data_IF_894215198441
#
_entry.id   IF_894215198441
#
_cell.length_a   1.000
_cell.length_b   1.000
_cell.length_c   1.000
_cell.angle_alpha   90.00
_cell.angle_beta   90.00
_cell.angle_gamma   90.00
#
_symmetry.space_group_name_H-M   'P 1'
#
loop_
_entity.id
_entity.type
_entity.pdbx_description
1 polymer ?
#
# COMPACT_ATOMS: atom_id res chain seq x y z
N UNK A 1 7.69 16.05 -10.29
CA UNK A 1 8.08 17.31 -8.87
C UNK A 1 6.81 17.46 -7.88
N UNK A 2 6.92 17.79 -6.79
CA UNK A 2 6.31 17.76 -5.93
C UNK A 2 6.20 19.28 -5.65
N UNK A 3 5.80 20.09 -5.88
CA UNK A 3 5.89 21.65 -5.73
C UNK A 3 5.33 22.29 -3.76
N UNK A 4 6.02 23.22 -3.50
CA UNK A 4 5.71 23.56 -2.47
C UNK A 4 6.53 22.41 -0.68
N UNK A 5 6.98 21.44 -1.25
CA UNK A 5 7.53 20.50 -0.11
C UNK A 5 8.67 21.89 0.70
N UNK A 6 9.69 22.43 -0.23
CA UNK A 6 10.31 23.60 0.97
C UNK A 6 9.42 24.30 1.78
N UNK A 7 8.38 24.46 1.32
CA UNK A 7 7.42 25.22 2.33
C UNK A 7 6.73 24.70 3.89
N UNK A 8 6.64 23.26 3.56
CA UNK A 8 6.25 22.60 4.32
C UNK A 8 6.51 22.46 6.07
N UNK A 9 5.56 22.65 6.64
CA UNK A 9 6.33 22.84 7.92
C UNK A 9 7.16 21.70 8.36
N UNK A 10 8.09 22.04 9.35
CA UNK A 10 9.04 20.85 9.27
C UNK A 10 8.56 20.36 10.79
N UNK A 11 7.69 20.80 11.43
CA UNK A 11 7.05 20.43 12.75
C UNK A 11 5.77 19.15 12.10
N UNK A 12 5.24 18.95 10.86
CA UNK A 12 4.43 18.11 11.14
C UNK A 12 5.12 16.60 10.87
N UNK A 13 4.61 16.00 11.72
CA UNK A 13 5.34 14.66 11.63
C UNK A 13 4.91 13.37 10.98
N UNK A 14 5.64 12.90 9.73
CA UNK A 14 5.46 12.41 8.74
C UNK A 14 5.27 10.67 9.68
N UNK A 15 4.43 9.94 9.35
CA UNK A 15 4.34 8.53 10.17
C UNK A 15 4.42 6.97 9.17
N UNK A 16 5.15 5.97 9.66
CA UNK A 16 5.18 5.36 8.33
C UNK A 16 3.58 4.29 9.05
N UNK A 17 3.23 4.47 7.19
CA UNK A 17 1.61 4.01 6.52
C UNK A 17 1.88 2.17 7.29
N UNK A 18 2.94 1.72 7.25
CA UNK A 18 3.14 0.35 7.49
C UNK A 18 2.73 -0.18 8.75
N UNK A 19 2.99 1.20 9.53
CA UNK A 19 2.63 1.04 11.28
C UNK A 19 1.37 1.34 11.66
N UNK A 20 0.46 1.57 10.63
CA UNK A 20 -1.18 2.29 11.07
C UNK A 20 -0.92 1.81 11.93
N UNK A 21 -1.33 0.33 12.45
CA UNK A 21 -2.01 -0.16 13.76
C UNK A 21 -1.07 0.14 14.89
N UNK A 22 0.01 0.56 15.09
CA UNK A 22 0.97 0.66 15.90
C UNK A 22 0.93 2.42 16.52
N UNK A 23 0.69 2.89 15.43
CA UNK A 23 0.50 4.72 15.42
C UNK A 23 -1.24 4.90 16.11
N UNK A 24 -2.13 4.33 15.34
CA UNK A 24 -3.58 4.21 15.85
C UNK A 24 -3.41 3.68 17.50
N UNK A 25 -2.76 2.56 17.60
CA UNK A 25 -2.89 2.05 19.16
C UNK A 25 -1.84 3.02 20.84
N UNK A 26 -1.35 4.08 19.81
CA UNK A 26 -0.76 5.12 20.65
C UNK A 26 0.62 4.31 20.57
N UNK A 27 1.56 3.28 20.14
CA UNK A 27 3.04 2.97 20.42
C UNK A 27 3.73 4.55 20.04
N UNK A 28 4.95 4.85 21.62
CA UNK A 28 5.54 6.22 21.40
C UNK A 28 6.38 5.66 19.97
N UNK A 29 7.30 4.76 19.50
CA UNK A 29 8.09 4.91 18.76
C UNK A 29 7.70 4.96 17.25
N UNK A 30 6.09 4.71 17.37
CA UNK A 30 5.62 4.77 16.10
C UNK A 30 5.02 6.11 15.71
N UNK A 31 4.61 6.75 16.63
CA UNK A 31 4.53 7.90 16.97
C UNK A 31 5.45 9.33 17.33
N UNK A 32 6.73 8.82 17.08
CA UNK A 32 8.07 9.37 17.06
C UNK A 32 7.85 10.38 18.18
N UNK A 33 7.12 10.21 19.36
CA UNK A 33 7.06 10.46 20.87
C UNK A 33 6.05 11.55 20.78
N UNK A 34 5.76 11.68 19.68
CA UNK A 34 4.45 12.85 19.69
C UNK A 34 3.10 12.43 20.03
N UNK A 35 1.94 13.54 20.06
CA UNK A 35 1.16 13.17 20.60
C UNK A 35 0.39 12.19 19.88
N UNK A 36 -0.97 11.81 20.02
CA UNK A 36 -1.60 9.98 19.53
C UNK A 36 -2.54 11.04 17.98
N UNK A 37 -3.12 10.06 17.73
CA UNK A 37 -3.88 10.80 16.24
C UNK A 37 -5.62 10.32 16.95
N UNK A 38 -5.84 11.61 16.92
CA UNK A 38 -7.46 12.00 17.17
C UNK A 38 -8.46 12.40 16.09
N UNK A 39 -7.78 12.34 15.14
CA UNK A 39 -8.46 12.33 13.48
C UNK A 39 -7.89 11.98 12.28
N UNK A 40 -8.48 11.83 11.46
CA UNK A 40 -8.17 10.92 10.15
C UNK A 40 -8.58 10.83 9.16
N UNK A 41 -8.20 11.55 8.01
CA UNK A 41 -8.65 11.30 6.90
C UNK A 41 -8.09 9.77 5.81
N UNK A 42 -9.29 8.80 5.22
CA UNK A 42 -8.60 7.62 4.46
C UNK A 42 -9.01 7.91 3.36
N UNK A 43 -8.05 8.30 2.41
CA UNK A 43 -8.43 8.33 0.89
C UNK A 43 -7.52 7.23 0.15
N UNK A 44 -8.24 6.65 -0.61
CA UNK A 44 -7.45 5.87 -1.84
C UNK A 44 -6.89 4.52 -1.34
N UNK A 45 -7.27 4.08 0.20
CA UNK A 45 -6.52 2.71 0.61
C UNK A 45 -7.48 2.16 2.13
N UNK A 46 -7.27 0.92 2.00
CA UNK A 46 -8.37 0.07 2.72
C UNK A 46 -7.46 -0.27 3.87
N UNK A 47 -6.91 0.10 4.62
CA UNK A 47 -5.89 -0.42 5.71
C UNK A 47 -5.97 -1.14 6.42
N UNK A 48 -7.72 -1.39 7.07
CA UNK A 48 -7.67 -2.74 7.19
C UNK A 48 -8.34 -4.03 6.86
N UNK A 49 -7.95 -3.87 5.35
CA UNK A 49 -7.93 -5.35 4.99
C UNK A 49 -6.12 -5.28 4.41
N UNK A 50 -5.51 -4.41 3.70
CA UNK A 50 -4.11 -4.47 3.23
C UNK A 50 -2.86 -4.09 4.57
N UNK A 51 -2.98 -3.51 5.39
CA UNK A 51 -2.21 -3.05 6.14
C UNK A 51 -1.91 -4.40 7.04
N UNK A 52 -0.80 -4.68 7.63
CA UNK A 52 0.25 -5.13 8.39
C UNK A 52 -0.23 -5.55 9.57
N UNK A 53 -0.13 -6.17 10.53
CA UNK A 53 -0.32 -6.56 11.48
C UNK A 53 -1.96 -6.38 12.07
N UNK A 54 -3.13 -6.42 11.11
CA UNK A 54 -4.40 -6.11 11.00
C UNK A 54 -4.76 -6.12 12.72
N UNK A 55 -4.84 -6.84 12.88
CA UNK A 55 -5.76 -6.57 14.61
C UNK A 55 -5.41 -5.70 15.26
N UNK A 56 -4.05 -4.99 14.99
CA UNK A 56 -3.84 -4.11 16.23
C UNK A 56 -4.52 -2.78 15.10
N UNK A 57 -4.36 -2.92 13.93
CA UNK A 57 -4.58 -1.67 13.06
C UNK A 57 -6.56 -1.91 13.93
N UNK A 58 -7.03 -2.84 13.38
CA UNK A 58 -8.38 -3.20 14.03
C UNK A 58 -8.64 -2.48 15.12
N UNK A 59 -8.02 -3.03 16.31
CA UNK A 59 -7.93 -2.50 17.73
C UNK A 59 -8.22 -0.82 17.55
N UNK A 60 -6.87 -0.24 16.53
CA UNK A 60 -6.56 1.20 16.42
C UNK A 60 -8.05 2.22 15.89
N UNK A 61 -8.78 1.45 14.85
CA UNK A 61 -10.03 2.27 14.12
C UNK A 61 -11.30 2.01 15.11
N UNK A 62 -10.88 1.11 16.08
CA UNK A 62 -12.37 0.56 16.92
C UNK A 62 -12.31 1.89 18.28
N UNK A 63 -11.22 2.59 18.12
CA UNK A 63 -11.19 3.26 19.28
C UNK A 63 -11.85 4.45 19.63
N UNK A 64 -13.20 4.73 20.53
CA UNK A 64 -13.88 5.83 21.13
C UNK A 64 -13.52 7.17 20.56
N UNK A 65 -12.00 7.86 20.84
CA UNK A 65 -11.54 8.70 20.68
C UNK A 65 -11.02 9.30 19.29
N UNK A 66 -11.05 8.22 18.08
CA UNK A 66 -10.15 9.12 17.07
C UNK A 66 -11.59 8.97 16.34
N UNK A 67 -11.51 10.21 15.61
CA UNK A 67 -12.37 10.77 14.39
C UNK A 67 -12.17 10.20 13.04
N UNK A 68 -12.73 9.11 12.40
CA UNK A 68 -12.49 8.76 11.26
C UNK A 68 -13.43 9.15 9.91
N UNK A 69 -13.07 9.60 8.88
CA UNK A 69 -13.52 10.13 8.09
C UNK A 69 -13.04 9.44 6.57
N UNK A 70 -13.33 8.52 6.03
CA UNK A 70 -12.89 7.66 4.58
C UNK A 70 -14.01 8.20 3.59
N UNK A 71 -12.77 9.21 2.66
CA UNK A 71 -13.56 9.13 1.33
C UNK A 71 -13.40 7.89 0.27
N UNK A 72 -13.72 6.98 -0.29
CA UNK A 72 -13.76 5.82 -0.97
C UNK A 72 -15.22 5.35 -1.71
N UNK A 73 -15.02 5.09 -2.73
CA UNK A 73 -15.90 3.95 -3.88
C UNK A 73 -16.84 3.31 -3.10
N UNK A 74 -15.99 2.28 -2.75
CA UNK A 74 -17.04 1.31 -2.03
C UNK A 74 -16.98 1.34 -0.51
N UNK A 75 -17.83 0.69 0.61
CA UNK A 75 -18.21 0.33 1.50
C UNK A 75 -17.39 -0.95 2.50
N UNK A 76 -16.02 -0.34 1.98
CA UNK A 76 -14.83 -1.34 1.92
C UNK A 76 -14.83 -1.51 4.04
N UNK A 77 -13.49 -2.50 4.17
CA UNK A 77 -13.80 -2.68 5.98
C UNK A 77 -13.47 -1.69 6.28
N UNK A 78 -12.71 -0.76 6.15
CA UNK A 78 -12.01 0.30 6.62
C UNK A 78 -12.97 1.51 6.72
N UNK A 79 -14.12 1.38 5.49
CA UNK A 79 -15.64 2.43 5.53
C UNK A 79 -16.71 2.52 6.69
N UNK A 80 -16.80 0.96 6.62
CA UNK A 80 -17.13 0.59 8.48
C UNK A 80 -16.98 1.12 9.45
N UNK A 81 -15.97 1.36 9.60
CA UNK A 81 -15.27 1.77 11.06
C UNK A 81 -14.79 3.10 10.98
N UNK A 82 -15.67 4.07 9.95
CA UNK A 82 -15.53 5.32 9.91
C UNK A 82 -17.44 6.43 10.16
N UNK A 83 -16.79 7.23 10.94
CA UNK A 83 -17.65 8.10 11.69
C UNK A 83 -18.76 8.81 10.52
N UNK A 84 -17.62 9.15 9.31
CA UNK A 84 -18.15 10.04 8.16
C UNK A 84 -17.61 9.01 6.77
N UNK A 85 -18.53 8.79 5.97
CA UNK A 85 -18.16 7.76 4.40
C UNK A 85 -18.43 9.15 3.49
N UNK A 86 -17.52 9.65 2.72
CA UNK A 86 -18.01 10.49 1.56
C UNK A 86 -17.84 9.50 0.39
N UNK A 87 -18.54 9.32 -0.54
CA UNK A 87 -18.85 8.80 -2.15
C UNK A 87 -17.72 9.16 -2.80
N UNK A 88 -16.51 8.30 -3.07
CA UNK A 88 -15.32 9.22 -4.13
C UNK A 88 -15.78 8.69 -5.53
N UNK A 89 -15.45 9.61 -6.77
CA UNK A 89 -15.53 9.37 -8.10
C UNK A 89 -14.99 8.20 -8.24
N UNK A 90 -15.12 7.49 -9.31
CA UNK A 90 -14.52 6.40 -10.24
C UNK A 90 -13.71 6.87 -11.41
N UNK A 91 -12.63 5.92 -11.78
CA UNK A 91 -11.52 7.00 -13.07
C UNK A 91 -12.35 7.27 -14.31
N UNK A 92 -13.67 7.09 -14.65
CA UNK A 92 -14.02 7.47 -15.93
C UNK A 92 -15.00 9.14 -15.42
N UNK A 93 -15.09 8.77 -14.27
CA UNK A 93 -16.25 10.16 -13.61
C UNK A 93 -15.08 11.65 -13.15
N UNK A 94 -14.02 11.75 -13.71
CA UNK A 94 -13.27 12.55 -13.42
C UNK A 94 -12.34 12.87 -14.57
N UNK A 95 -11.39 13.99 -14.50
CA UNK A 95 -10.48 14.27 -15.26
C UNK A 95 -9.01 13.87 -14.76
N UNK A 96 -8.02 13.06 -14.99
CA UNK A 96 -6.61 12.96 -14.56
C UNK A 96 -5.24 12.55 -15.33
N UNK A 97 -4.68 12.57 -14.56
CA UNK A 97 -3.27 12.28 -15.93
C UNK A 97 -3.20 11.17 -15.50
N UNK A 98 -2.31 9.82 -16.11
CA UNK A 98 -1.97 8.82 -15.85
C UNK A 98 -0.82 8.43 -16.56
N UNK A 99 -0.22 8.08 -15.21
CA UNK A 99 1.83 6.67 -15.69
C UNK A 99 1.30 5.73 -15.21
N UNK A 100 2.18 4.55 -16.03
CA UNK A 100 1.89 3.09 -15.19
C UNK A 100 3.64 2.86 -15.26
N UNK A 101 3.76 1.82 -14.56
CA UNK A 101 4.83 0.97 -13.98
C UNK A 101 5.14 0.27 -15.24
N UNK A 102 4.68 0.08 -15.96
CA UNK A 102 5.07 -1.36 -16.87
C UNK A 102 5.18 -0.29 -18.46
N UNK A 103 5.26 1.14 -17.98
CA UNK A 103 5.49 1.78 -19.53
C UNK A 103 5.76 3.44 -19.32
N UNK A 104 6.40 3.93 -20.05
CA UNK A 104 6.69 5.48 -19.62
C UNK A 104 6.14 6.31 -20.87
N UNK A 105 5.14 5.88 -21.15
CA UNK A 105 3.77 6.84 -21.84
C UNK A 105 2.83 7.84 -20.56
N UNK A 106 2.76 9.00 -20.53
CA UNK A 106 1.80 10.38 -20.28
C UNK A 106 0.42 9.95 -20.93
N UNK A 107 -0.80 9.88 -20.49
CA UNK A 107 -1.76 9.80 -21.27
C UNK A 107 -2.81 10.81 -19.98
N UNK A 108 -3.61 12.18 -21.14
CA UNK A 108 -4.76 12.71 -20.22
C UNK A 108 -5.41 11.62 -20.38
N UNK A 109 -6.44 10.94 -19.39
CA UNK A 109 -8.01 10.58 -19.25
C UNK A 109 -9.02 11.62 -18.80
N UNK A 110 -9.54 12.15 -20.14
CA UNK A 110 -10.61 12.90 -19.47
C UNK A 110 -11.85 12.02 -19.33
N UNK A 111 -12.72 12.60 -18.34
CA UNK A 111 -13.84 12.19 -17.68
C UNK A 111 -14.87 12.07 -19.25
N UNK A 112 -15.64 10.65 -18.77
CA UNK A 112 -16.66 10.15 -20.08
C UNK A 112 -17.85 9.83 -19.24
N UNK A 113 -17.98 9.84 -18.34
CA UNK A 113 -19.27 9.85 -17.71
C UNK A 113 -19.52 10.59 -16.57
N UNK A 114 -21.03 10.98 -16.14
CA UNK A 114 -21.25 11.71 -15.07
C UNK A 114 -21.10 11.01 -13.83
N UNK A 115 -20.27 11.29 -12.54
CA UNK A 115 -20.44 10.90 -11.69
C UNK A 115 -21.76 10.58 -10.29
N UNK A 116 -22.60 9.68 -9.78
CA UNK A 116 -23.63 9.95 -8.82
C UNK A 116 -23.78 11.20 -8.48
N UNK A 117 -24.82 11.66 -8.16
CA UNK A 117 -24.71 13.20 -7.58
C UNK A 117 -24.17 13.77 -6.37
N UNK A 118 -23.78 12.77 -5.18
CA UNK A 118 -22.94 12.92 -4.38
C UNK A 118 -21.57 12.46 -4.16
N UNK A 119 -20.93 12.14 -5.52
CA UNK A 119 -19.31 11.94 -5.38
C UNK A 119 -18.71 12.89 -5.74
N UNK A 120 -17.71 12.99 -5.04
CA UNK A 120 -16.68 13.92 -5.45
C UNK A 120 -15.05 13.51 -6.23
N UNK A 121 -13.92 14.28 -6.52
CA UNK A 121 -12.99 13.55 -6.55
C UNK A 121 -11.84 13.75 -5.51
N UNK A 122 -11.04 13.39 -5.49
CA UNK A 122 -10.09 13.58 -4.35
C UNK A 122 -10.20 15.33 -3.92
N UNK A 123 -9.50 15.56 -5.55
CA UNK A 123 -8.96 17.24 -5.81
C UNK A 123 -10.34 18.45 -5.15
N UNK A 124 -11.62 17.77 -5.47
CA UNK A 124 -13.06 18.71 -4.73
C UNK A 124 -13.32 18.27 -3.33
N UNK A 125 -12.58 17.20 -2.94
CA UNK A 125 -12.45 16.95 -1.36
C UNK A 125 -11.48 17.88 -0.71
N UNK A 126 -10.15 17.89 -1.00
CA UNK A 126 -8.81 18.03 -0.68
C UNK A 126 -8.81 19.73 -0.60
N UNK A 127 -9.52 20.67 -1.75
CA UNK A 127 -9.61 21.87 -1.63
C UNK A 127 -10.75 22.33 -0.61
N UNK A 128 -11.52 21.66 -0.96
CA UNK A 128 -12.80 21.92 0.38
C UNK A 128 -12.70 21.77 1.42
N UNK A 129 -11.45 20.99 1.70
CA UNK A 129 -11.36 21.28 3.34
C UNK A 129 -10.11 22.08 3.38
N UNK A 130 -9.22 22.53 2.37
CA UNK A 130 -7.88 23.45 2.62
C UNK A 130 -8.63 24.38 2.79
N UNK A 131 -9.87 25.25 2.29
CA UNK A 131 -10.56 26.45 2.06
C UNK A 131 -11.21 25.85 3.77
N UNK A 132 -12.02 25.25 4.27
CA UNK A 132 -12.20 25.43 5.45
C UNK A 132 -11.05 25.27 6.88
N UNK A 133 -9.85 24.82 6.46
CA UNK A 133 -8.40 24.94 7.74
C UNK A 133 -8.18 26.22 6.97
N UNK A 134 -8.36 27.26 6.03
CA UNK A 134 -7.78 28.30 6.13
C UNK A 134 -6.85 27.87 5.50
N UNK A 135 -5.82 26.81 4.50
CA UNK A 135 -4.98 26.57 3.62
C UNK A 135 -5.13 27.37 2.87
N UNK A 136 -3.95 28.16 2.15
CA UNK A 136 -3.89 29.19 0.89
C UNK A 136 -2.63 28.61 0.05
N UNK A 137 -3.40 28.22 -1.02
CA UNK A 137 -2.64 28.15 -2.37
C UNK A 137 -3.22 27.56 -3.59
N UNK A 138 -3.02 28.67 -4.78
CA UNK A 138 -3.14 28.75 -5.92
C UNK A 138 -4.07 27.73 -6.33
N UNK A 139 -3.88 26.30 -6.15
CA UNK A 139 -4.24 25.00 -6.84
C UNK A 139 -5.41 24.68 -6.26
N UNK A 140 -5.54 25.06 -5.00
CA UNK A 140 -7.13 24.96 -4.43
C UNK A 140 -8.40 25.49 -5.05
N UNK A 141 -8.31 26.66 -5.87
CA UNK A 141 -9.03 27.31 -6.39
C UNK A 141 -8.94 26.47 -8.42
N UNK A 142 -8.02 26.04 -8.52
CA UNK A 142 -8.08 25.83 -10.61
C UNK A 142 -8.94 24.67 -10.14
N UNK A 143 -9.39 24.30 -11.55
CA UNK A 143 -10.10 23.10 -12.23
C UNK A 143 -9.57 21.76 -11.91
N UNK A 144 -9.22 20.57 -12.15
CA UNK A 144 -8.47 19.64 -12.73
C UNK A 144 -7.87 19.61 -13.72
N UNK A 145 -8.46 20.32 -14.68
CA UNK A 145 -7.73 20.32 -15.88
C UNK A 145 -6.86 21.74 -15.99
N UNK A 146 -6.54 22.61 -15.44
CA UNK A 146 -5.91 24.09 -15.00
C UNK A 146 -4.47 23.21 -14.03
N UNK A 147 -5.15 22.48 -12.70
CA UNK A 147 -3.52 22.19 -12.48
C UNK A 147 -2.71 20.87 -13.65
N UNK A 148 -3.57 20.25 -14.25
CA UNK A 148 -2.85 19.10 -15.27
C UNK A 148 -2.17 20.24 -16.17
N UNK A 149 -2.61 21.16 -16.30
CA UNK A 149 -2.38 21.82 -17.49
C UNK A 149 -0.80 22.42 -17.00
N UNK A 150 -0.98 23.35 -15.73
CA UNK A 150 0.02 23.64 -15.34
C UNK A 150 1.42 22.41 -14.74
N UNK A 151 0.81 21.13 -14.51
CA UNK A 151 2.24 20.24 -13.74
C UNK A 151 2.94 19.75 -15.20
N UNK A 152 1.98 19.77 -16.60
CA UNK A 152 2.76 19.72 -17.64
C UNK A 152 3.66 20.54 -17.85
N UNK A 153 2.96 22.11 -17.82
CA UNK A 153 3.97 23.20 -18.05
C UNK A 153 5.30 23.10 -17.05
N UNK A 154 5.16 23.23 -15.69
CA UNK A 154 6.27 23.28 -14.71
C UNK A 154 6.93 21.95 -14.88
N UNK A 155 7.02 20.65 -15.17
CA UNK A 155 7.56 19.47 -15.81
C UNK A 155 8.18 19.11 -17.05
N UNK A 156 7.78 21.04 -17.97
CA UNK A 156 9.07 20.50 -19.05
C UNK A 156 8.20 20.10 -20.24
N UNK A 157 6.98 19.29 -20.02
CA UNK A 157 5.97 18.18 -20.95
C UNK A 157 5.16 18.99 -21.91
N UNK A 158 5.39 19.91 -22.18
CA UNK A 158 4.10 21.28 -22.71
C UNK A 158 2.77 21.21 -21.92
N UNK A 159 1.92 21.59 -22.98
CA UNK A 159 0.64 21.78 -22.30
C UNK A 159 -0.43 20.36 -22.53
N UNK A 160 -1.77 21.12 -21.67
CA UNK A 160 -2.70 19.54 -21.79
C UNK A 160 -3.34 19.57 -22.92
N UNK A 161 -3.03 21.01 -23.88
CA UNK A 161 -3.66 21.01 -25.58
C UNK A 161 -3.17 19.76 -26.21
N UNK A 162 -1.80 19.92 -26.28
CA UNK A 162 -0.72 19.54 -26.88
C UNK A 162 -1.08 17.68 -26.48
N UNK A 163 -1.06 17.46 -25.33
CA UNK A 163 -0.99 16.44 -25.00
C UNK A 163 -2.54 15.93 -25.43
N UNK A 164 -3.73 16.48 -24.98
CA UNK A 164 -4.64 16.41 -26.27
C UNK A 164 -4.73 15.65 -27.38
N UNK A 165 -3.74 16.75 -28.55
CA UNK A 165 -4.17 16.19 -29.15
C UNK A 165 -2.81 15.28 -30.37
N UNK A 166 -2.00 15.08 -28.86
CA UNK A 166 -1.11 13.71 -29.00
C UNK A 166 -1.87 12.28 -28.85
N UNK A 167 -2.26 12.48 -27.71
CA UNK A 167 -3.10 11.47 -27.20
C UNK A 167 -2.41 10.89 -26.12
N UNK A 168 -1.06 11.08 -26.00
CA UNK A 168 -0.22 10.26 -25.44
C UNK A 168 1.60 11.17 -25.66
N UNK A 169 2.20 11.12 -24.18
CA UNK A 169 3.77 12.00 -24.67
C UNK A 169 4.71 10.68 -24.13
N UNK A 170 5.26 10.10 -24.97
CA UNK A 170 6.43 9.16 -24.70
C UNK A 170 7.49 10.35 -23.44
N UNK A 171 7.99 9.77 -22.07
CA UNK A 171 8.62 9.99 -21.48
C UNK A 171 9.56 9.52 -21.29
N UNK A 172 10.61 8.47 -22.27
CA UNK A 172 11.49 7.74 -22.07
C UNK A 172 12.47 8.80 -22.11
N UNK A 173 13.49 8.36 -21.34
CA UNK A 173 15.19 9.52 -21.26
C UNK A 173 15.58 9.01 -22.72
N UNK A 174 16.45 9.51 -23.31
CA UNK A 174 17.18 9.06 -24.19
C UNK A 174 18.25 8.04 -23.92
N UNK A 175 18.33 7.37 -24.91
CA UNK A 175 19.41 6.48 -24.94
C UNK A 175 20.34 6.21 -23.99
N UNK A 176 21.21 7.75 -24.29
CA UNK A 176 22.58 7.70 -23.57
C UNK A 176 21.98 8.25 -21.52
N UNK A 177 21.05 8.62 -21.84
CA UNK A 177 20.61 9.26 -20.23
C UNK A 177 20.45 8.12 -19.56
N UNK A 178 19.68 6.92 -20.16
CA UNK A 178 18.89 6.32 -19.65
C UNK A 178 19.92 4.81 -19.27
N UNK A 179 21.36 4.86 -20.00
CA UNK A 179 22.22 3.58 -19.90
C UNK A 179 23.43 4.80 -19.17
N UNK A 180 22.90 5.58 -18.60
CA UNK A 180 24.50 6.54 -17.76
C UNK A 180 25.56 6.80 -18.46
N UNK A 181 25.32 6.56 -20.37
CA UNK A 181 26.65 6.99 -21.18
C UNK A 181 27.55 8.49 -20.76
N UNK A 182 26.84 9.39 -20.11
CA UNK A 182 27.22 10.63 -19.98
C UNK A 182 27.18 10.82 -17.76
N UNK A 183 27.62 9.75 -17.58
CA UNK A 183 27.92 9.80 -15.99
C UNK A 183 26.86 9.23 -15.35
N UNK A 184 26.80 9.42 -13.94
CA UNK A 184 26.38 9.24 -13.29
C UNK A 184 25.88 10.78 -12.07
N UNK A 185 24.36 10.83 -11.68
CA UNK A 185 24.23 12.09 -10.73
C UNK A 185 25.34 12.53 -9.50
N UNK A 186 25.95 12.45 -9.46
CA UNK A 186 27.47 12.61 -8.38
C UNK A 186 28.18 13.17 -8.85
N UNK A 187 28.53 14.34 -8.65
CA UNK A 187 29.90 15.23 -8.99
C UNK A 187 30.89 14.96 -9.46
N UNK A 188 31.27 13.70 -9.11
CA UNK A 188 32.61 12.80 -9.82
C UNK A 188 31.79 12.38 -11.19
N UNK A 189 30.77 12.35 -11.42
CA UNK A 189 30.11 11.72 -12.67
C UNK A 189 30.28 10.03 -12.35
N UNK A 190 30.34 9.58 -11.11
CA UNK A 190 30.58 7.96 -11.21
C UNK A 190 29.80 7.38 -10.34
N UNK A 191 29.44 6.06 -10.55
CA UNK A 191 28.57 5.39 -9.59
C UNK A 191 29.50 4.67 -8.69
N UNK A 192 28.50 5.13 -7.49
CA UNK A 192 29.40 5.10 -6.37
C UNK A 192 29.26 3.73 -5.45
N UNK A 193 29.79 2.60 -5.35
CA UNK A 193 29.19 1.33 -4.81
C UNK A 193 29.09 1.48 -3.25
N UNK A 194 29.78 2.71 -2.54
CA UNK A 194 29.56 1.96 -1.17
C UNK A 194 28.89 3.48 -0.60
N UNK A 195 27.58 2.86 -0.06
CA UNK A 195 26.23 4.10 0.37
C UNK A 195 27.15 4.80 1.67
N UNK A 196 26.62 5.96 1.32
CA UNK A 196 26.44 6.86 2.62
C UNK A 196 25.34 6.74 2.99
N UNK A 197 24.84 5.73 3.89
CA UNK A 197 23.49 6.12 4.35
C UNK A 197 22.88 7.30 5.39
N UNK A 198 23.78 8.05 5.76
CA UNK A 198 23.57 9.13 7.08
C UNK A 198 23.48 10.08 5.98
N UNK A 199 24.29 10.04 4.71
CA UNK A 199 23.80 11.59 3.98
C UNK A 199 22.59 11.24 3.24
N UNK A 200 22.30 10.20 3.22
CA UNK A 200 20.79 10.04 1.93
C UNK A 200 19.65 10.73 2.71
N UNK A 201 19.10 11.54 1.43
CA UNK A 201 18.03 12.89 2.10
C UNK A 201 16.61 12.28 2.78
N UNK A 202 17.06 11.15 2.55
CA UNK A 202 15.72 10.26 2.95
C UNK A 202 15.53 9.74 4.47
N UNK A 203 17.01 9.01 4.37
CA UNK A 203 17.31 8.52 5.48
C UNK A 203 16.95 9.29 6.63
N UNK A 204 16.81 10.96 6.99
CA UNK A 204 16.79 12.17 8.11
C UNK A 204 15.25 12.23 8.40
N UNK A 205 14.55 11.96 7.01
CA UNK A 205 13.13 12.15 7.71
C UNK A 205 12.33 11.49 8.63
N UNK A 206 13.24 10.25 9.17
CA UNK A 206 12.53 9.56 10.19
C UNK A 206 11.18 8.45 10.23
N UNK A 207 11.19 7.95 8.65
CA UNK A 207 10.24 7.03 8.14
C UNK A 207 10.56 5.75 7.92
N UNK A 208 12.15 5.83 8.07
CA UNK A 208 12.61 4.25 7.91
C UNK A 208 13.31 3.68 8.85
N UNK A 209 13.76 2.77 8.61
CA UNK A 209 14.22 1.30 9.09
C UNK A 209 15.70 1.53 9.37
N UNK A 210 16.23 0.69 10.34
CA UNK A 210 17.78 0.62 11.09
C UNK A 210 18.96 1.03 9.69
N UNK A 211 18.53 2.16 9.31
CA UNK A 211 19.32 2.21 8.25
C UNK A 211 20.94 2.64 8.62
N UNK A 212 21.23 3.05 10.35
CA UNK A 212 22.46 2.76 10.55
C UNK A 212 23.64 1.25 10.68
N UNK A 213 22.64 0.28 10.36
CA UNK A 213 23.62 -0.88 10.80
C UNK A 213 23.36 -1.55 9.39
N UNK A 214 23.05 -0.79 8.06
CA UNK A 214 22.97 -1.83 6.78
C UNK A 214 24.47 -1.18 6.61
N UNK A 215 24.90 -2.50 5.70
CA UNK A 215 26.18 -2.88 5.30
C UNK A 215 26.76 -1.91 3.97
N UNK A 216 27.82 -1.02 3.87
CA UNK A 216 28.21 0.03 3.28
C UNK A 216 28.44 -0.53 1.82
N UNK A 217 28.75 -1.25 1.42
CA UNK A 217 28.44 -1.96 0.06
C UNK A 217 26.96 -2.81 -0.06
N UNK A 218 26.61 -3.56 -0.99
CA UNK A 218 25.50 -4.68 -1.84
C UNK A 218 26.22 -5.28 -1.15
N UNK A 219 25.06 -6.48 0.18
CA UNK A 219 25.05 -7.43 1.16
C UNK A 219 23.87 -8.18 0.85
N UNK A 220 23.27 -9.31 1.62
CA UNK A 220 22.49 -9.32 2.26
C UNK A 220 21.95 -8.92 3.14
N UNK A 221 20.76 -8.44 3.56
CA UNK A 221 20.09 -7.93 5.15
C UNK A 221 19.00 -9.04 4.97
N UNK A 222 18.66 -9.74 6.29
CA UNK A 222 18.04 -10.07 6.52
C UNK A 222 16.99 -9.21 7.19
N UNK A 223 15.51 -9.45 6.56
CA UNK A 223 14.24 -8.79 6.47
C UNK A 223 13.21 -9.49 6.99
N UNK A 224 13.25 -10.73 6.46
CA UNK A 224 11.94 -11.63 6.70
C UNK A 224 12.40 -12.68 8.11
N UNK A 225 11.07 -13.28 8.41
CA UNK A 225 11.26 -13.79 9.47
C UNK A 225 11.98 -14.98 9.35
N UNK A 226 12.61 -15.94 10.09
CA UNK A 226 13.36 -17.02 9.73
C UNK A 226 12.25 -18.49 10.37
N UNK A 227 12.10 -19.24 10.06
CA UNK A 227 11.42 -20.64 10.88
C UNK A 227 11.52 -21.08 11.69
N UNK A 228 11.12 -21.50 12.60
CA UNK A 228 11.18 -22.14 13.78
C UNK A 228 10.29 -23.51 14.20
N UNK A 229 10.41 -24.10 15.05
CA UNK A 229 9.87 -25.55 15.79
C UNK A 229 8.41 -24.98 15.73
N UNK A 230 8.13 -24.08 16.27
CA UNK A 230 6.74 -23.55 16.66
C UNK A 230 6.06 -22.99 15.31
N UNK A 231 6.53 -22.67 14.72
CA UNK A 231 6.16 -21.90 13.19
C UNK A 231 7.26 -22.71 11.95
N UNK A 232 6.92 -23.43 11.69
CA UNK A 232 7.31 -24.08 10.75
C UNK A 232 7.56 -24.03 9.35
N UNK A 233 5.64 -23.69 8.99
CA UNK A 233 5.28 -22.76 7.69
C UNK A 233 6.30 -21.56 7.59
N UNK A 234 6.36 -21.36 6.22
CA UNK A 234 6.65 -20.03 5.27
C UNK A 234 5.13 -19.57 4.85
N UNK A 235 4.94 -18.56 5.12
CA UNK A 235 3.82 -18.00 4.53
C UNK A 235 4.57 -17.23 3.10
N UNK A 236 4.23 -17.07 1.93
CA UNK A 236 4.31 -16.23 1.11
C UNK A 236 2.48 -16.11 0.61
N UNK A 237 2.40 -14.37 1.07
CA UNK A 237 1.22 -13.85 0.61
C UNK A 237 1.19 -13.30 -1.00
N UNK A 238 1.00 -14.07 -2.13
CA UNK A 238 1.07 -13.91 -3.48
C UNK A 238 -0.26 -12.99 -3.95
N UNK A 239 0.09 -12.22 -4.88
CA UNK A 239 -0.68 -11.48 -5.60
C UNK A 239 -2.22 -12.31 -6.69
N UNK A 240 -3.04 -12.39 -6.30
CA UNK A 240 -4.17 -13.29 -6.85
C UNK A 240 -4.32 -12.60 -8.30
N UNK A 241 -4.68 -13.35 -8.96
CA UNK A 241 -5.38 -12.70 -10.67
C UNK A 241 -6.10 -11.70 -11.12
N UNK A 242 -6.85 -11.79 -10.50
CA UNK A 242 -8.67 -10.91 -10.52
C UNK A 242 -8.46 -9.57 -9.69
N UNK A 243 -7.66 -10.06 -8.67
CA UNK A 243 -7.42 -8.84 -7.62
C UNK A 243 -6.65 -8.04 -7.56
N UNK A 244 -6.15 -6.67 -7.25
CA UNK A 244 -5.00 -5.29 -7.24
C UNK A 244 -5.03 -5.26 -6.02
N UNK A 245 -4.65 -6.31 -4.71
CA UNK A 245 -4.59 -5.72 -3.66
C UNK A 245 -5.69 -6.18 -3.04
N UNK A 246 -6.85 -4.66 -2.59
CA UNK A 246 -8.02 -5.15 -1.92
C UNK A 246 -8.96 -4.44 -3.44
N UNK A 247 -8.11 -4.00 -4.42
CA UNK A 247 -8.72 -3.19 -5.29
C UNK A 247 -9.65 -4.76 -6.06
N UNK A 248 -10.47 -4.26 -7.21
CA UNK A 248 -11.47 -5.46 -7.22
C UNK A 248 -12.27 -6.62 -6.84
N UNK A 249 -12.52 -6.45 -5.42
CA UNK A 249 -12.88 -7.71 -4.45
C UNK A 249 -13.74 -7.14 -4.55
N UNK A 250 -14.90 -6.28 -4.85
CA UNK A 250 -16.38 -5.92 -4.95
C UNK A 250 -17.10 -5.76 -6.27
N UNK A 251 -16.02 -6.59 -7.43
CA UNK A 251 -16.66 -7.07 -8.56
C UNK A 251 -16.67 -8.22 -8.47
N UNK A 252 -18.38 -8.93 -9.05
CA UNK A 252 -18.67 -10.28 -8.74
C UNK A 252 -18.21 -11.29 -10.09
N UNK A 253 -17.21 -10.64 -10.87
CA UNK A 253 -17.17 -11.47 -12.15
C UNK A 253 -15.40 -12.40 -11.67
N UNK A 254 -15.12 -10.97 -11.00
CA UNK A 254 -13.32 -11.59 -9.93
C UNK A 254 -13.64 -11.73 -9.15
N UNK A 255 -14.91 -11.62 -8.06
CA UNK A 255 -14.77 -12.90 -7.19
C UNK A 255 -15.39 -14.15 -7.31
N UNK A 256 -15.91 -14.41 -8.78
CA UNK A 256 -16.38 -15.60 -8.91
C UNK A 256 -14.93 -16.47 -9.34
N UNK A 257 -13.86 -15.86 -9.72
CA UNK A 257 -13.09 -16.31 -10.92
C UNK A 257 -12.66 -17.05 -9.50
N UNK A 258 -11.87 -16.25 -8.47
CA UNK A 258 -11.30 -16.16 -7.22
C UNK A 258 -11.67 -17.41 -6.54
N UNK A 259 -12.92 -17.18 -6.10
CA UNK A 259 -13.64 -18.40 -5.41
C UNK A 259 -13.34 -17.63 -3.85
N UNK A 260 -12.70 -18.06 -3.60
CA UNK A 260 -12.30 -17.76 -1.73
C UNK A 260 -10.80 -17.60 -1.42
N UNK A 261 -10.98 -17.25 -0.44
CA UNK A 261 -9.35 -17.25 0.57
C UNK A 261 -9.18 -19.06 0.82
N UNK A 262 -7.70 -18.83 0.37
CA UNK A 262 -7.28 -20.22 -0.10
C UNK A 262 -5.85 -20.82 0.15
N UNK A 263 -5.47 -21.58 1.55
CA UNK A 263 -4.01 -22.28 1.25
C UNK A 263 -3.25 -23.26 0.75
N UNK A 264 -2.40 -22.52 -0.57
CA UNK A 264 -2.28 -23.73 -1.46
C UNK A 264 -0.80 -24.53 -0.39
N UNK A 265 -0.68 -25.57 -0.12
CA UNK A 265 0.08 -26.78 0.16
C UNK A 265 0.57 -27.41 -0.21
N UNK A 266 1.75 -27.71 -0.23
CA UNK A 266 2.22 -29.56 -1.03
C UNK A 266 1.26 -30.59 -0.08
N UNK A 267 0.92 -31.55 -0.37
CA UNK A 267 -0.52 -32.94 -0.30
C UNK A 267 0.54 -33.82 0.61
N UNK A 268 2.06 -33.27 1.15
CA UNK A 268 2.61 -34.62 2.21
C UNK A 268 2.27 -33.68 3.35
N UNK A 269 2.34 -32.48 3.04
CA UNK A 269 2.49 -31.43 4.22
C UNK A 269 0.77 -31.46 4.97
N UNK A 270 0.00 -31.05 4.18
CA UNK A 270 -1.62 -31.71 4.26
C UNK A 270 -1.64 -33.16 4.77
N UNK A 271 -1.43 -34.08 4.29
CA UNK A 271 -1.22 -35.02 5.24
C UNK A 271 -0.45 -35.11 6.65
N UNK A 272 0.45 -34.95 6.62
CA UNK A 272 0.96 -34.67 8.01
C UNK A 272 0.28 -34.59 9.00
N UNK A 273 -0.45 -33.10 8.51
CA UNK A 273 -1.55 -32.59 9.45
C UNK A 273 -2.23 -33.32 9.77
N UNK A 274 -3.04 -34.00 8.91
CA UNK A 274 -4.24 -34.97 8.54
C UNK A 274 -5.29 -34.12 8.25
N UNK A 275 -4.92 -33.42 7.08
CA UNK A 275 -5.78 -32.52 6.25
C UNK A 275 -6.31 -33.45 4.95
N UNK A 276 -6.62 -33.18 4.54
CA UNK A 276 -7.88 -33.12 2.88
C UNK A 276 -7.59 -31.59 2.36
N UNK A 277 -7.28 -32.38 0.81
CA UNK A 277 -8.05 -30.91 -0.25
C UNK A 277 -9.39 -30.77 -0.08
N UNK A 278 -9.22 -28.95 -0.24
CA UNK A 278 -10.95 -28.55 0.69
C UNK A 278 -11.47 -28.53 2.02
N UNK A 279 -10.29 -29.25 3.11
CA UNK A 279 -10.66 -28.94 4.60
C UNK A 279 -10.47 -28.10 4.61
N UNK A 280 -10.48 -27.12 6.27
CA UNK A 280 -10.65 -25.93 6.87
C UNK A 280 -9.13 -26.17 7.51
N UNK A 281 -8.13 -25.46 7.82
CA UNK A 281 -7.04 -25.26 8.33
C UNK A 281 -7.01 -23.81 9.17
N UNK A 282 -6.36 -24.07 10.19
CA UNK A 282 -5.98 -22.76 10.77
C UNK A 282 -4.56 -22.02 11.20
N UNK A 283 -4.35 -21.18 10.24
CA UNK A 283 -2.96 -20.73 10.52
C UNK A 283 -2.70 -19.84 11.26
N UNK A 284 -1.86 -19.61 12.18
CA UNK A 284 -1.16 -18.63 13.07
C UNK A 284 0.29 -18.43 13.26
N UNK A 285 0.09 -17.35 14.30
CA UNK A 285 1.39 -16.79 15.01
C UNK A 285 1.96 -16.22 16.20
N UNK A 286 2.57 -15.58 16.53
CA UNK A 286 2.47 -14.28 17.70
C UNK A 286 1.26 -13.21 17.68
N UNK A 287 1.02 -13.20 15.98
CA UNK A 287 0.30 -11.91 15.53
C UNK A 287 -0.96 -11.87 16.17
N UNK A 288 -1.41 -13.27 15.55
CA UNK A 288 -3.22 -13.99 14.99
C UNK A 288 -3.03 -15.66 14.59
N UNK A 289 -4.24 -15.62 14.60
CA UNK A 289 -4.48 -16.26 13.82
C UNK A 289 -5.96 -16.30 12.59
N UNK A 290 -5.94 -17.00 11.39
CA UNK A 290 -6.76 -16.97 10.06
C UNK A 290 -7.46 -18.62 9.76
N UNK A 291 -8.70 -18.55 10.06
CA UNK A 291 -9.35 -19.52 9.49
C UNK A 291 -9.14 -19.42 7.86
N UNK A 292 -9.11 -21.17 6.65
CA UNK A 292 -9.72 -20.67 5.72
C UNK A 292 -9.27 -22.07 5.08
N UNK A 293 -9.77 -21.79 3.74
CA UNK A 293 -9.44 -23.80 3.09
C UNK A 293 -8.44 -24.02 2.61
N UNK A 294 -8.07 -25.42 2.83
CA UNK A 294 -6.78 -25.82 2.37
C UNK A 294 -7.08 -26.48 0.83
N UNK A 295 -6.12 -26.35 -0.10
CA UNK A 295 -5.73 -26.89 -1.46
C UNK A 295 -4.66 -27.25 -1.36
N UNK A 296 -4.44 -29.16 -2.04
CA UNK A 296 -3.28 -29.32 -2.35
C UNK A 296 -2.89 -29.47 -3.57
N UNK A 297 -1.50 -28.89 -3.85
CA UNK A 297 -1.03 -28.40 -5.18
C UNK A 297 0.52 -28.86 -4.82
N UNK A 298 0.60 -30.27 -6.40
CA UNK A 298 2.18 -30.94 -5.90
C UNK A 298 3.20 -29.75 -6.42
N UNK A 299 2.71 -28.76 -6.80
CA UNK A 299 3.67 -27.52 -7.45
C UNK A 299 4.36 -26.85 -6.44
N UNK A 300 3.29 -27.10 -5.24
CA UNK A 300 4.13 -26.06 -3.99
C UNK A 300 5.12 -26.61 -3.39
N UNK A 301 6.32 -25.77 -2.80
CA UNK A 301 7.29 -26.49 -1.87
C UNK A 301 6.74 -26.38 -0.48
N UNK A 302 7.51 -27.93 0.19
CA UNK A 302 7.25 -28.23 1.21
C UNK A 302 7.50 -27.84 2.44
N UNK A 303 6.62 -27.28 3.27
CA UNK A 303 7.04 -26.65 4.25
C UNK A 303 6.52 -25.16 4.02
N UNK A 304 6.02 -24.50 2.52
CA UNK A 304 5.67 -23.25 1.99
C UNK A 304 4.17 -23.50 1.89
N UNK A 305 3.76 -21.94 2.25
CA UNK A 305 1.89 -22.27 2.40
C UNK A 305 2.04 -20.40 1.25
N UNK A 306 1.11 -20.81 0.83
CA UNK A 306 0.78 -20.06 -0.37
C UNK A 306 -0.68 -19.33 -0.28
N UNK A 307 -0.76 -17.74 -0.51
CA UNK A 307 -2.12 -17.39 0.02
C UNK A 307 -2.09 -16.29 -0.76
N UNK A 308 -3.22 -16.53 -1.87
CA UNK A 308 -3.27 -15.52 -2.87
C UNK A 308 -4.49 -14.36 -2.99
N UNK A 309 -3.90 -13.36 -3.11
CA UNK A 309 -4.61 -12.14 -2.39
C UNK A 309 -4.98 -11.44 -1.50
N UNK A 310 -5.26 -10.21 -1.46
CA UNK A 310 -5.94 -9.51 -0.08
C UNK A 310 -7.55 -9.27 -0.68
N UNK A 311 -7.60 -10.64 0.03
CA UNK A 311 -9.10 -10.79 0.52
C UNK A 311 -9.97 -9.97 1.61
N UNK A 312 -11.09 -9.47 1.44
CA UNK A 312 -11.76 -8.70 2.66
C UNK A 312 -11.78 -9.43 3.85
N UNK A 313 -11.68 -9.44 5.02
CA UNK A 313 -11.86 -9.74 6.69
C UNK A 313 -12.89 -11.02 6.30
N UNK A 314 -14.25 -9.90 5.58
CA UNK A 314 -15.42 -10.79 5.90
C UNK A 314 -15.32 -12.14 5.20
N UNK A 315 -14.24 -12.17 4.20
CA UNK A 315 -14.48 -13.64 3.03
C UNK A 315 -13.94 -14.92 3.97
N UNK A 316 -12.75 -14.62 5.17
CA UNK A 316 -12.52 -15.58 5.60
C UNK A 316 -13.38 -16.16 7.24
N UNK A 317 -13.20 -17.22 7.55
CA UNK A 317 -14.80 -18.25 8.48
C UNK A 317 -14.52 -17.33 9.42
N UNK A 318 -13.36 -16.80 10.00
CA UNK A 318 -12.97 -15.93 11.24
C UNK A 318 -13.24 -14.16 11.23
N UNK A 319 -13.37 -14.12 10.06
CA UNK A 319 -13.46 -12.47 10.06
C UNK A 319 -12.61 -11.87 9.89
N UNK A 320 -11.24 -12.80 9.84
CA UNK A 320 -9.72 -12.01 10.08
C UNK A 320 -8.93 -12.45 8.45
N UNK A 321 -8.20 -11.02 8.51
CA UNK A 321 -7.53 -11.36 6.72
C UNK A 321 -6.02 -11.66 7.02
N UNK A 322 -5.60 -12.32 5.79
CA UNK A 322 -4.24 -13.00 5.64
C UNK A 322 -3.23 -11.54 6.43
N UNK A 323 -3.31 -10.52 6.91
CA UNK A 323 -2.31 -9.46 7.37
C UNK A 323 -3.03 -9.64 8.78
N UNK A 324 -3.32 -10.41 9.63
CA UNK A 324 -3.78 -10.57 10.64
C UNK A 324 -1.86 -11.38 10.67
N UNK A 325 -1.30 -12.28 10.20
CA UNK A 325 0.05 -12.95 10.36
C UNK A 325 1.08 -12.42 9.94
N UNK A 326 0.88 -10.88 9.02
CA UNK A 326 2.08 -10.60 8.61
C UNK A 326 2.40 -9.20 9.65
N UNK A 327 4.13 -9.06 9.35
CA UNK A 327 3.97 -8.04 10.40
C UNK A 327 4.67 -6.79 9.94
N UNK A 328 4.70 -5.66 10.81
CA UNK A 328 4.47 -4.15 10.73
C UNK A 328 6.10 -3.53 10.58
N UNK A 329 6.74 -4.90 11.05
CA UNK A 329 8.12 -4.09 11.38
C UNK A 329 9.11 -3.13 10.49
N UNK A 330 9.36 -1.98 10.16
CA UNK A 330 10.03 -1.00 9.39
C UNK A 330 11.26 -1.73 8.43
N UNK A 331 11.41 -1.83 7.34
CA UNK A 331 12.50 -2.60 6.56
C UNK A 331 13.38 -1.20 6.02
N UNK A 332 14.61 -1.81 6.41
CA UNK A 332 15.65 -0.79 5.67
C UNK A 332 15.80 -0.09 4.57
N UNK A 333 16.36 0.41 3.83
CA UNK A 333 16.49 1.72 4.38
C UNK A 333 15.23 2.73 4.56
N UNK A 334 13.95 1.87 4.03
CA UNK A 334 13.08 3.67 3.07
C UNK A 334 12.01 3.38 4.49
N UNK A 335 11.72 2.09 5.20
CA UNK A 335 10.80 1.73 5.93
C UNK A 335 9.64 0.90 5.14
N UNK A 336 8.58 0.80 5.42
CA UNK A 336 7.53 0.01 4.89
C UNK A 336 7.68 -1.66 5.75
N UNK A 337 7.06 -2.20 5.11
CA UNK A 337 7.01 -4.04 5.93
C UNK A 337 7.32 -5.19 4.91
N UNK A 338 8.02 -5.95 5.25
CA UNK A 338 8.23 -7.38 4.69
C UNK A 338 6.52 -7.88 4.88
N UNK A 339 6.26 -7.76 3.76
CA UNK A 339 4.84 -8.52 3.55
C UNK A 339 5.07 -10.47 3.63
N UNK A 340 6.25 -10.56 2.83
CA UNK A 340 6.28 -11.72 2.37
C UNK A 340 7.07 -12.97 3.62
N UNK A 341 7.14 -14.11 3.66
CA UNK A 341 8.19 -15.03 4.20
C UNK A 341 7.60 -15.02 5.48
N UNK A 342 6.51 -14.34 6.32
CA UNK A 342 5.87 -14.45 7.93
C UNK A 342 5.86 -16.00 8.03
N UNK A 343 6.53 -16.20 9.32
CA UNK A 343 6.13 -17.77 9.80
C UNK A 343 5.16 -17.84 10.83
N UNK A 344 4.12 -19.06 9.91
CA UNK A 344 3.17 -19.76 10.85
C UNK A 344 3.42 -21.27 11.20
N UNK A 345 2.43 -21.36 11.94
CA UNK A 345 1.88 -23.23 12.19
C UNK A 345 1.03 -23.45 12.25
N UNK A 346 0.56 -24.32 11.10
CA UNK A 346 -0.89 -24.40 10.79
C UNK A 346 -1.50 -25.83 11.33
N UNK A 347 -2.91 -25.88 11.54
CA UNK A 347 -3.45 -26.91 12.27
C UNK A 347 -5.47 -27.14 11.89
N UNK A 348 -5.42 -28.55 11.62
CA UNK A 348 -7.23 -28.54 11.61
C UNK A 348 -8.04 -27.59 12.35
N UNK A 349 -8.87 -27.32 11.83
CA UNK A 349 -9.45 -26.11 12.72
C UNK A 349 -10.76 -27.04 13.51
#
# INVERSE_FOLDING_TARGET
>A
MIEGLDVRDSRIRRLDQSRVGAILTGEPEALKDGPPVKAMLVQNTNPLAVAPHQEKVRRGFARDDLFVCVHEQFLTDTARYADVVLPATMFLEHDDLYTAGGHQHLQFAPKAIDPPPECRSNHDVIAALARRVGAEHPAFAMSPREIIDWTLRASGRGTLAELEAARWLDCAPSFDEAHFLNGFAHADGKFHLRADWPATPYANDGLKGPWREMPALPDYWAINETADDEHPFRLATSPARNFLNSSFTETATSRAREARPTALMHPEDLAALGLADGDVARLGNPRGEVRLHVRAIAGVSRGLIVSEGIWPPSAFLDGRGINTLTGADPVAPFGGAAFHDAHVWARPA
#
